data_IF_755960197054
#
_entry.id   IF_755960197054
#
_cell.length_a   1.000
_cell.length_b   1.000
_cell.length_c   1.000
_cell.angle_alpha   90.00
_cell.angle_beta   90.00
_cell.angle_gamma   90.00
#
_symmetry.space_group_name_H-M   'P 1'
#
loop_
_entity.id
_entity.type
_entity.pdbx_description
1 polymer ?
#
# COMPACT_ATOMS: atom_id res chain seq x y z
N UNK A 1 -26.88 -4.54 -11.51
CA UNK A 1 -26.42 -4.67 -13.05
C UNK A 1 -25.35 -4.76 -13.35
N UNK A 2 -24.54 -5.64 -13.89
CA UNK A 2 -23.25 -6.37 -14.34
C UNK A 2 -22.48 -5.09 -15.51
N UNK A 3 -21.05 -5.06 -15.36
CA UNK A 3 -20.31 -4.04 -15.30
C UNK A 3 -19.37 -4.59 -16.96
N UNK A 4 -18.93 -4.39 -17.41
CA UNK A 4 -18.18 -4.74 -18.65
C UNK A 4 -16.64 -4.49 -18.62
N UNK A 5 -16.14 -4.96 -18.59
CA UNK A 5 -14.63 -3.91 -18.75
C UNK A 5 -14.25 -4.00 -20.03
N UNK A 6 -14.09 -2.75 -20.55
CA UNK A 6 -13.22 -1.88 -22.15
C UNK A 6 -11.59 -2.35 -21.87
N UNK A 7 -11.20 -2.76 -22.95
CA UNK A 7 -9.58 -3.64 -22.92
C UNK A 7 -8.50 -2.16 -22.92
N UNK A 8 -9.09 -1.11 -23.89
CA UNK A 8 -8.54 0.12 -24.07
C UNK A 8 -8.21 0.94 -22.45
N UNK A 9 -9.57 1.16 -21.88
CA UNK A 9 -9.67 2.08 -20.92
C UNK A 9 -8.71 1.25 -20.00
N UNK A 10 -9.27 0.30 -19.48
CA UNK A 10 -7.87 -0.51 -18.60
C UNK A 10 -6.54 -0.28 -18.91
N UNK A 11 -6.32 -0.42 -19.91
CA UNK A 11 -4.95 -0.38 -20.28
C UNK A 11 -4.19 0.68 -19.87
N UNK A 12 -5.46 2.04 -20.76
CA UNK A 12 -4.75 3.40 -20.07
C UNK A 12 -4.38 3.42 -18.50
N UNK A 13 -5.43 3.11 -17.61
CA UNK A 13 -5.79 2.94 -16.28
C UNK A 13 -4.18 2.72 -15.38
N UNK A 14 -4.29 1.01 -15.86
CA UNK A 14 -3.22 0.36 -15.29
C UNK A 14 -1.93 0.77 -15.76
N UNK A 15 -1.71 1.81 -16.65
CA UNK A 15 -0.34 2.62 -16.93
C UNK A 15 -0.19 4.26 -16.69
N UNK A 16 -1.53 4.59 -16.06
CA UNK A 16 -2.11 5.71 -15.19
C UNK A 16 -1.83 6.17 -14.09
N UNK A 17 -2.26 4.82 -13.02
CA UNK A 17 -1.71 4.78 -12.04
C UNK A 17 -1.77 3.03 -11.23
N UNK A 18 -1.34 3.03 -10.03
CA UNK A 18 -0.99 1.57 -9.72
C UNK A 18 -2.01 0.86 -9.69
N UNK A 19 -1.98 -0.64 -9.83
CA UNK A 19 -3.44 -1.46 -10.29
C UNK A 19 -4.48 -1.62 -8.94
N UNK A 20 -3.68 -1.37 -7.83
CA UNK A 20 -4.28 -1.21 -6.76
C UNK A 20 -5.36 -0.40 -6.56
N UNK A 21 -5.13 1.36 -7.15
CA UNK A 21 -5.98 2.05 -7.21
C UNK A 21 -6.74 1.95 -7.70
N UNK A 22 -6.62 1.37 -9.37
CA UNK A 22 -7.60 1.08 -10.75
C UNK A 22 -8.21 -0.20 -9.57
N UNK A 23 -7.80 -1.27 -9.05
CA UNK A 23 -8.94 -1.93 -8.63
C UNK A 23 -10.02 -1.35 -7.50
N UNK A 24 -9.35 -0.92 -6.62
CA UNK A 24 -10.47 0.02 -5.23
C UNK A 24 -11.38 0.74 -6.17
N UNK A 25 -11.33 1.69 -7.71
CA UNK A 25 -12.09 2.07 -8.51
C UNK A 25 -12.77 1.14 -9.14
N UNK A 26 -12.57 0.41 -9.43
CA UNK A 26 -13.40 -0.64 -10.00
C UNK A 26 -14.16 -1.83 -8.58
N UNK A 27 -13.98 -1.76 -7.48
CA UNK A 27 -14.74 -2.38 -6.55
C UNK A 27 -14.06 -4.31 -6.85
N UNK A 28 -12.83 -4.34 -7.03
CA UNK A 28 -12.47 -5.59 -7.36
C UNK A 28 -11.09 -5.50 -6.46
N UNK A 29 -10.53 -7.03 -6.30
CA UNK A 29 -9.31 -7.34 -5.88
C UNK A 29 -8.02 -7.16 -6.94
N UNK A 30 -6.76 -6.42 -6.32
CA UNK A 30 -5.89 -6.50 -7.34
C UNK A 30 -4.98 -7.35 -8.13
N UNK A 31 -5.45 -8.52 -7.31
CA UNK A 31 -5.48 -10.06 -7.84
C UNK A 31 -6.58 -10.35 -9.27
N UNK A 32 -7.19 -10.37 -8.57
CA UNK A 32 -8.89 -10.25 -9.42
C UNK A 32 -8.50 -9.61 -11.04
N UNK A 33 -7.89 -8.47 -10.85
CA UNK A 33 -7.94 -7.36 -12.00
C UNK A 33 -6.55 -7.66 -12.82
N UNK A 34 -5.62 -8.47 -11.99
CA UNK A 34 -4.43 -8.76 -12.84
C UNK A 34 -5.02 -10.00 -13.37
N UNK A 35 -5.39 -11.49 -12.83
CA UNK A 35 -6.21 -12.10 -13.72
C UNK A 35 -6.58 -11.60 -14.98
N UNK A 36 -7.88 -10.71 -15.21
CA UNK A 36 -8.57 -10.14 -15.92
C UNK A 36 -8.05 -9.41 -17.24
N UNK A 37 -6.61 -8.64 -16.81
CA UNK A 37 -5.65 -8.12 -17.59
C UNK A 37 -4.93 -9.19 -18.73
N UNK A 38 -4.49 -10.31 -17.69
CA UNK A 38 -4.17 -11.42 -18.70
C UNK A 38 -4.97 -12.29 -19.04
N UNK A 39 -6.39 -12.33 -19.06
CA UNK A 39 -7.02 -12.92 -19.79
C UNK A 39 -7.74 -11.94 -20.77
N UNK A 40 -7.42 -10.65 -20.82
CA UNK A 40 -7.64 -9.46 -21.69
C UNK A 40 -6.06 -9.34 -22.90
N UNK A 41 -5.41 -9.89 -22.30
CA UNK A 41 -4.18 -9.82 -22.95
C UNK A 41 -3.15 -8.17 -22.63
N UNK A 42 -3.71 -7.90 -21.81
CA UNK A 42 -3.27 -6.57 -21.27
C UNK A 42 -2.35 -6.37 -20.70
N UNK A 43 -1.00 -5.80 -21.44
CA UNK A 43 0.58 -5.98 -20.59
C UNK A 43 0.28 -4.57 -19.25
N UNK A 44 1.13 -5.21 -18.33
CA UNK A 44 0.61 -5.14 -16.91
C UNK A 44 2.08 -4.47 -16.88
N UNK A 45 2.72 -3.07 -16.06
CA UNK A 45 3.67 -2.53 -15.25
C UNK A 45 4.18 -4.18 -14.83
N UNK A 46 5.41 -4.30 -14.87
CA UNK A 46 6.31 -5.03 -13.83
C UNK A 46 5.97 -5.03 -12.09
N UNK A 47 6.48 -5.40 -11.69
CA UNK A 47 6.76 -5.65 -10.40
C UNK A 47 7.53 -4.56 -9.66
N UNK A 48 7.62 -3.11 -8.83
CA UNK A 48 8.59 -1.52 -8.54
C UNK A 48 8.70 -1.14 -9.92
N UNK A 49 7.67 -1.47 -10.92
CA UNK A 49 7.43 0.13 -11.96
C UNK A 49 7.17 1.32 -11.26
N UNK A 50 6.10 1.08 -10.35
CA UNK A 50 5.18 2.07 -9.38
C UNK A 50 6.27 2.90 -8.28
N UNK A 51 7.13 1.76 -7.32
CA UNK A 51 7.96 2.19 -6.53
C UNK A 51 9.40 2.87 -7.27
N UNK A 52 9.63 2.07 -8.32
CA UNK A 52 10.70 3.16 -9.57
C UNK A 52 10.03 4.65 -9.70
N UNK A 53 8.87 4.89 -10.05
CA UNK A 53 8.47 6.46 -9.86
C UNK A 53 8.19 6.77 -8.82
N UNK A 54 7.57 6.12 -7.90
CA UNK A 54 7.59 6.99 -6.49
C UNK A 54 9.05 7.32 -6.56
N UNK A 55 9.86 6.80 -6.68
CA UNK A 55 11.58 7.44 -6.08
C UNK A 55 12.19 8.06 -7.30
N UNK A 56 11.50 8.68 -8.18
CA UNK A 56 12.06 9.55 -9.57
C UNK A 56 12.53 8.51 -10.02
N UNK A 57 12.72 7.42 -10.23
CA UNK A 57 13.62 6.65 -11.21
C UNK A 57 12.40 6.10 -12.58
N UNK A 58 13.58 6.07 -13.31
CA UNK A 58 12.84 5.97 -14.71
C UNK A 58 12.41 4.32 -14.96
N UNK A 59 10.41 4.80 -15.04
CA UNK A 59 9.95 3.54 -14.71
C UNK A 59 10.21 2.38 -16.36
N UNK A 60 9.38 1.25 -15.93
CA UNK A 60 9.68 0.29 -17.51
C UNK A 60 8.81 1.27 -18.53
N UNK A 61 9.13 1.09 -19.82
CA UNK A 61 8.59 1.70 -21.31
C UNK A 61 7.25 0.80 -21.84
N UNK A 62 6.06 1.89 -21.54
CA UNK A 62 4.98 1.69 -21.77
C UNK A 62 4.82 0.27 -23.11
N UNK A 63 4.39 -0.55 -23.39
CA UNK A 63 4.18 -1.12 -24.59
C UNK A 63 3.13 -0.89 -25.13
N UNK A 64 3.48 -1.37 -26.77
CA UNK A 64 1.67 -0.73 -27.46
C UNK A 64 1.17 -2.10 -26.93
N UNK A 65 -0.05 -1.63 -26.89
CA UNK A 65 -1.78 -2.67 -27.07
C UNK A 65 -1.51 -3.71 -28.39
N UNK A 66 -1.29 -5.02 -28.01
CA UNK A 66 -1.10 -5.90 -29.23
C UNK A 66 -2.86 -5.88 -29.30
N UNK A 67 -2.98 -5.59 -30.65
CA UNK A 67 -4.20 -5.79 -31.22
C UNK A 67 -5.08 -7.57 -31.61
N UNK A 68 -5.53 -7.71 -30.88
CA UNK A 68 -6.60 -9.12 -30.75
C UNK A 68 -7.65 -9.22 -31.68
N UNK A 69 -7.94 -10.45 -32.35
CA UNK A 69 -9.21 -10.43 -33.04
C UNK A 69 -10.08 -11.20 -32.53
N UNK A 70 -10.19 -11.60 -31.18
CA UNK A 70 -11.54 -11.97 -30.40
C UNK A 70 -10.63 -11.69 -28.67
N UNK A 71 -11.77 -10.69 -28.27
CA UNK A 71 -11.04 -9.77 -26.81
C UNK A 71 -12.20 -11.06 -26.02
N UNK A 72 -11.73 -11.56 -25.12
CA UNK A 72 -13.17 -12.02 -24.28
C UNK A 72 -13.70 -11.19 -23.35
N UNK A 73 -14.84 -10.41 -23.38
CA UNK A 73 -16.21 -10.24 -22.64
C UNK A 73 -16.04 -10.21 -21.32
N UNK A 74 -15.34 -9.98 -20.58
CA UNK A 74 -15.41 -9.99 -18.87
C UNK A 74 -16.36 -8.93 -18.43
N UNK A 75 -16.99 -10.02 -17.14
CA UNK A 75 -18.19 -8.83 -16.57
C UNK A 75 -17.88 -8.74 -15.41
N UNK A 76 -17.70 -7.70 -14.41
CA UNK A 76 -17.56 -7.37 -12.85
C UNK A 76 -19.18 -7.71 -12.71
N UNK A 77 -19.18 -8.01 -11.12
CA UNK A 77 -20.34 -7.38 -10.26
C UNK A 77 -20.12 -6.56 -9.80
N UNK A 78 -21.13 -5.38 -9.77
CA UNK A 78 -20.81 -4.15 -8.56
C UNK A 78 -20.57 -4.38 -7.79
N UNK A 79 -19.27 -4.74 -6.87
CA UNK A 79 -19.35 -5.26 -5.50
C UNK A 79 -19.51 -3.58 -4.73
N UNK A 80 -20.36 -4.06 -3.50
CA UNK A 80 -20.85 -2.78 -2.66
C UNK A 80 -19.63 -3.25 -1.93
N UNK A 81 -18.35 -2.50 -1.37
CA UNK A 81 -17.53 -2.64 -0.32
C UNK A 81 -18.29 -2.27 0.72
N UNK A 82 -18.59 -3.75 1.59
CA UNK A 82 -19.06 -3.58 2.89
C UNK A 82 -17.42 -3.37 3.54
N UNK A 83 -17.21 -1.60 3.71
CA UNK A 83 -16.13 -1.30 4.75
C UNK A 83 -16.78 -1.72 5.95
N UNK A 84 -16.05 -3.04 6.90
CA UNK A 84 -16.00 -3.48 8.07
C UNK A 84 -16.52 -2.11 8.62
N UNK A 85 -17.84 -2.75 9.73
CA UNK A 85 -18.30 -1.42 10.25
C UNK A 85 -17.23 -1.21 11.35
N UNK A 86 -17.17 0.51 11.15
CA UNK A 86 -16.18 0.72 12.52
C UNK A 86 -16.27 0.22 13.75
N UNK A 87 -14.89 -0.25 14.09
CA UNK A 87 -15.20 -1.20 15.96
C UNK A 87 -15.55 -0.18 16.48
N UNK A 88 -17.01 -0.42 17.10
CA UNK A 88 -17.57 0.03 18.28
C UNK A 88 -16.81 0.32 19.37
N UNK A 89 -16.66 2.24 19.55
CA UNK A 89 -15.39 2.47 20.15
C UNK A 89 -16.05 2.21 21.89
N UNK A 90 -17.56 1.52 22.04
CA UNK A 90 -17.82 1.50 23.34
C UNK A 90 -18.33 0.16 23.29
N UNK A 91 -17.40 -1.02 22.84
CA UNK A 91 -18.00 -1.78 22.80
C UNK A 91 -16.99 -2.87 24.32
N UNK A 92 -17.93 -3.23 25.25
CA UNK A 92 -17.89 -3.49 26.46
C UNK A 92 -16.49 -4.82 26.71
N UNK A 93 -16.28 -5.68 25.58
CA UNK A 93 -14.81 -5.94 25.09
C UNK A 93 -13.76 -5.53 25.29
N UNK A 94 -13.17 -3.93 25.03
CA UNK A 94 -12.56 -3.39 24.88
C UNK A 94 -12.31 -2.38 26.11
N UNK A 95 -13.18 -2.67 27.04
CA UNK A 95 -13.46 -1.78 28.58
C UNK A 95 -12.00 -2.44 29.20
N UNK A 96 -11.37 -3.69 29.28
CA UNK A 96 -10.16 -3.86 30.14
C UNK A 96 -8.82 -3.50 29.65
N UNK A 97 -9.28 -3.36 28.37
CA UNK A 97 -7.62 -3.12 27.04
C UNK A 97 -7.40 -1.25 27.75
N UNK A 98 -8.58 -0.52 27.23
CA UNK A 98 -8.70 0.43 27.85
C UNK A 98 -8.11 0.92 29.23
N UNK A 99 -8.54 0.59 30.41
CA UNK A 99 -8.19 0.55 31.53
C UNK A 99 -6.48 0.10 31.25
N UNK A 100 -6.39 -1.09 31.37
CA UNK A 100 -4.47 -1.44 30.91
C UNK A 100 -3.71 -0.13 30.71
N UNK A 101 -4.38 0.35 29.54
CA UNK A 101 -3.90 1.75 28.73
C UNK A 101 -3.64 3.21 29.45
N UNK A 102 -4.99 3.10 30.20
CA UNK A 102 -4.82 4.09 30.84
C UNK A 102 -4.17 4.52 32.55
N UNK A 103 -4.07 3.01 32.67
CA UNK A 103 -3.29 3.18 33.95
C UNK A 103 -2.06 3.07 34.11
N UNK A 104 -1.26 2.92 32.67
CA UNK A 104 0.08 3.21 31.79
C UNK A 104 0.86 1.18 32.39
N UNK A 105 -0.23 0.18 32.78
CA UNK A 105 0.33 -1.05 32.86
C UNK A 105 1.56 -1.41 31.59
N UNK A 106 0.71 -1.40 30.33
CA UNK A 106 1.14 -1.84 29.51
C UNK A 106 2.53 -0.87 28.44
N UNK A 107 2.72 0.49 29.74
CA UNK A 107 4.23 1.34 29.15
C UNK A 107 5.26 0.69 29.73
N UNK A 108 6.44 0.29 28.66
CA UNK A 108 7.67 -0.17 28.97
C UNK A 108 8.19 0.01 30.64
N UNK A 109 8.88 -0.71 31.43
CA UNK A 109 9.82 0.24 32.32
C UNK A 109 10.74 1.27 32.16
N UNK A 110 10.96 1.90 32.89
CA UNK A 110 11.03 3.59 32.49
C UNK A 110 12.98 2.75 32.16
N UNK A 111 13.67 2.68 31.00
CA UNK A 111 14.73 2.39 30.64
C UNK A 111 15.73 3.43 31.24
N UNK A 112 16.65 2.90 32.43
CA UNK A 112 17.84 4.16 32.52
C UNK A 112 18.68 4.54 31.66
N UNK A 113 17.64 5.89 30.88
CA UNK A 113 18.81 6.42 30.10
C UNK A 113 20.00 7.26 30.66
N UNK A 114 19.88 6.91 32.07
CA UNK A 114 21.32 6.96 32.96
C UNK A 114 22.59 6.26 32.14
N UNK A 115 22.56 5.09 32.03
CA UNK A 115 23.38 4.11 30.80
C UNK A 115 24.11 4.67 30.11
N UNK A 116 25.24 4.76 30.00
CA UNK A 116 26.18 4.83 28.57
C UNK A 116 25.69 3.59 27.48
N UNK A 117 24.85 4.05 26.43
CA UNK A 117 24.84 3.07 25.72
C UNK A 117 26.00 2.73 24.85
N UNK A 118 25.91 1.51 24.80
CA UNK A 118 27.17 0.85 24.38
C UNK A 118 27.50 1.71 23.12
N UNK A 119 29.36 1.19 22.55
CA UNK A 119 29.54 1.98 21.67
C UNK A 119 29.23 1.88 20.81
N UNK A 120 29.20 0.59 20.01
CA UNK A 120 28.21 0.34 18.58
C UNK A 120 26.90 1.29 18.29
N UNK A 121 25.92 1.30 19.49
CA UNK A 121 24.73 2.06 19.51
C UNK A 121 24.79 3.40 19.23
N UNK A 122 25.75 3.71 19.93
CA UNK A 122 26.61 5.63 19.77
C UNK A 122 26.74 5.64 18.55
N UNK A 123 27.62 4.59 18.22
CA UNK A 123 28.28 4.77 16.64
C UNK A 123 27.24 4.85 15.70
N UNK A 124 26.13 4.17 15.26
CA UNK A 124 24.77 3.88 14.52
C UNK A 124 23.84 4.87 14.96
N UNK A 125 23.79 6.16 16.17
CA UNK A 125 22.70 6.50 16.47
C UNK A 125 23.62 8.02 15.25
N UNK A 126 25.02 8.49 16.04
CA UNK A 126 25.77 9.15 15.52
C UNK A 126 25.73 8.99 13.53
N UNK A 127 25.87 8.48 12.98
CA UNK A 127 25.64 7.89 11.92
C UNK A 127 24.52 8.39 10.97
N UNK A 128 23.13 7.50 12.20
CA UNK A 128 21.88 7.74 11.53
C UNK A 128 21.65 9.17 11.51
N UNK A 129 22.06 10.00 12.92
CA UNK A 129 21.26 11.06 12.59
C UNK A 129 22.11 12.36 12.14
N UNK A 130 23.24 12.21 11.50
CA UNK A 130 24.53 13.15 10.88
C UNK A 130 24.03 12.79 9.10
N UNK A 131 23.29 11.69 8.84
CA UNK A 131 23.39 11.35 7.58
C UNK A 131 21.75 11.48 7.31
N UNK A 132 20.28 11.16 7.80
CA UNK A 132 19.16 11.56 7.57
C UNK A 132 18.54 12.30 7.62
N UNK A 133 17.66 13.08 6.51
CA UNK A 133 16.65 13.86 7.03
C UNK A 133 15.49 13.52 7.48
N UNK A 134 15.10 14.65 9.08
CA UNK A 134 13.87 14.70 9.59
C UNK A 134 12.66 14.62 8.57
N UNK A 135 11.15 14.07 9.31
CA UNK A 135 10.49 14.18 8.81
C UNK A 135 9.50 15.22 9.62
N UNK A 136 8.37 15.49 9.36
CA UNK A 136 7.57 16.91 9.98
C UNK A 136 7.09 16.09 11.87
N UNK A 137 6.91 15.02 11.55
CA UNK A 137 7.12 14.11 12.86
C UNK A 137 8.28 14.02 13.77
N UNK A 138 9.37 14.21 13.39
CA UNK A 138 10.76 13.90 13.55
C UNK A 138 11.61 12.78 13.71
N UNK A 139 10.76 11.96 12.46
CA UNK A 139 11.37 10.69 12.29
C UNK A 139 12.92 10.85 11.18
N UNK A 140 13.56 9.96 11.50
CA UNK A 140 14.33 9.67 10.51
C UNK A 140 14.31 9.04 8.97
N UNK A 141 14.29 9.79 8.00
CA UNK A 141 13.82 9.08 6.68
C UNK A 141 14.90 8.19 6.15
N UNK A 142 15.47 7.22 5.51
CA UNK A 142 16.39 6.83 4.98
C UNK A 142 16.95 7.78 3.56
N UNK A 143 17.89 7.64 3.07
CA UNK A 143 18.32 8.29 2.02
C UNK A 143 17.75 7.87 0.84
#
# INVERSE_FOLDING_TARGET
MWQTYDREELYREVWEKPLLKVAEEYGVSAVALGKTCRKLSVPVPGRGHWAKLAHGKEGAKKPPLLKLDKIPVIYRSPVVQKKPPAPDQNDPEFAPINQLLSSGALNPPPVDASGRPHPLIRHTASLLRSRSRKDENGILLPR
#
